data_IF_069668329374
#
_entry.id   IF_069668329374
#
_cell.length_a   1.000
_cell.length_b   1.000
_cell.length_c   1.000
_cell.angle_alpha   90.00
_cell.angle_beta   90.00
_cell.angle_gamma   90.00
#
_symmetry.space_group_name_H-M   'P 1'
#
loop_
_entity.id
_entity.type
_entity.pdbx_description
1 polymer ?
#
# COMPACT_ATOMS: atom_id res chain seq x y z
N UNK A 1 -12.00 -12.20 4.04
CA UNK A 1 -10.90 -11.12 5.11
C UNK A 1 -9.59 -11.72 5.75
N UNK A 2 -8.49 -12.06 4.31
CA UNK A 2 -7.47 -12.22 4.52
C UNK A 2 -6.95 -11.02 5.17
N UNK A 3 -5.71 -10.72 6.33
CA UNK A 3 -5.03 -10.01 6.40
C UNK A 3 -3.43 -11.07 6.77
N UNK A 4 -2.40 -10.29 7.11
CA UNK A 4 -1.11 -10.88 7.75
C UNK A 4 -1.03 -11.05 8.92
N UNK A 5 -1.46 -12.26 9.53
CA UNK A 5 -1.25 -12.63 10.86
C UNK A 5 0.15 -13.11 10.71
N UNK A 6 0.34 -13.65 12.25
CA UNK A 6 1.34 -14.08 12.73
C UNK A 6 1.94 -14.98 11.68
N UNK A 7 0.87 -16.06 11.77
CA UNK A 7 2.17 -17.09 10.68
C UNK A 7 2.48 -16.89 9.05
N UNK A 8 1.65 -15.64 8.42
CA UNK A 8 2.29 -15.48 7.33
C UNK A 8 3.29 -14.18 7.70
N UNK A 9 2.98 -13.52 8.27
CA UNK A 9 4.33 -12.92 8.72
C UNK A 9 5.76 -13.80 8.31
N UNK A 10 5.71 -14.78 9.68
CA UNK A 10 6.24 -15.75 10.02
C UNK A 10 7.27 -16.22 8.72
N UNK A 11 6.16 -16.91 7.79
CA UNK A 11 6.51 -17.52 6.90
C UNK A 11 7.28 -16.99 5.62
N UNK A 12 7.39 -15.66 5.65
CA UNK A 12 8.20 -14.32 4.58
C UNK A 12 8.74 -13.91 5.05
N UNK A 13 9.29 -13.85 6.72
CA UNK A 13 10.24 -13.39 7.54
C UNK A 13 11.52 -13.79 7.40
N UNK A 14 12.64 -13.81 7.01
CA UNK A 14 14.07 -14.49 7.36
C UNK A 14 14.87 -14.24 8.69
N UNK A 15 14.06 -13.79 9.36
CA UNK A 15 14.22 -13.21 10.71
C UNK A 15 13.80 -13.17 11.95
N UNK A 16 13.57 -13.05 13.13
CA UNK A 16 12.78 -12.64 14.22
C UNK A 16 12.13 -11.34 13.56
N UNK A 17 10.54 -10.86 13.96
CA UNK A 17 9.71 -10.52 13.48
C UNK A 17 10.11 -8.92 14.09
N UNK A 18 10.84 -9.01 14.72
CA UNK A 18 11.16 -7.82 15.56
C UNK A 18 12.81 -7.49 15.17
N UNK A 19 13.33 -8.25 14.20
CA UNK A 19 14.33 -7.85 13.56
C UNK A 19 14.44 -7.70 12.07
N UNK A 20 13.20 -8.04 11.39
CA UNK A 20 12.47 -8.25 10.30
C UNK A 20 13.03 -6.81 9.80
N UNK A 21 14.02 -6.43 8.52
CA UNK A 21 13.87 -5.49 7.67
C UNK A 21 13.00 -5.31 6.66
N UNK A 22 12.71 -6.56 5.83
CA UNK A 22 12.16 -6.69 4.39
C UNK A 22 10.79 -7.63 4.99
N UNK A 23 9.96 -7.38 4.07
CA UNK A 23 8.86 -8.20 4.13
C UNK A 23 7.99 -8.14 2.76
N UNK A 24 8.19 -9.43 1.86
CA UNK A 24 7.21 -9.88 0.77
C UNK A 24 6.23 -10.22 1.10
N UNK A 25 4.77 -9.71 0.94
CA UNK A 25 4.04 -10.43 0.81
C UNK A 25 3.04 -9.93 -0.37
N UNK A 26 3.95 -9.98 -1.72
CA UNK A 26 2.93 -9.45 -2.70
C UNK A 26 2.01 -10.76 -2.90
N UNK A 27 0.90 -10.84 -3.48
CA UNK A 27 0.16 -12.10 -4.26
C UNK A 27 -0.35 -13.14 -2.74
N UNK A 28 -0.75 -11.85 -1.93
CA UNK A 28 -0.85 -12.86 -0.72
C UNK A 28 -2.92 -12.88 -0.45
N UNK A 29 -2.98 -12.26 -1.80
CA UNK A 29 -4.59 -11.71 -1.44
C UNK A 29 -5.29 -11.02 -0.24
N UNK A 30 -4.38 -10.83 0.33
CA UNK A 30 -4.27 -9.85 1.93
C UNK A 30 -5.51 -8.71 1.20
N UNK A 31 -6.44 -8.44 1.82
CA UNK A 31 -8.21 -7.60 2.18
C UNK A 31 -7.21 -6.19 3.19
N UNK A 32 -7.03 -6.96 4.51
CA UNK A 32 -6.69 -6.07 5.38
C UNK A 32 -5.67 -6.01 5.25
N UNK A 33 -4.63 -4.84 6.21
CA UNK A 33 -3.54 -4.88 6.80
C UNK A 33 -3.82 -4.67 8.42
N UNK A 34 -2.57 -5.33 8.79
CA UNK A 34 -2.62 -5.61 10.25
C UNK A 34 -1.70 -6.29 10.94
N UNK A 35 -1.37 -6.57 12.26
CA UNK A 35 -0.48 -7.60 13.14
C UNK A 35 0.98 -7.14 12.67
N UNK A 36 1.02 -5.68 11.99
CA UNK A 36 2.48 -5.43 11.68
C UNK A 36 3.16 -4.42 12.53
N UNK A 37 2.65 -4.58 14.11
CA UNK A 37 3.28 -4.14 15.27
C UNK A 37 4.42 -4.87 15.69
N UNK A 38 4.41 -6.20 15.53
CA UNK A 38 5.68 -6.93 15.98
C UNK A 38 6.75 -6.73 14.82
N UNK A 39 6.77 -5.67 13.97
CA UNK A 39 7.87 -6.20 12.76
C UNK A 39 8.13 -3.85 13.05
N UNK A 40 8.53 -3.37 13.82
CA UNK A 40 8.97 -2.67 14.24
C UNK A 40 9.87 -1.88 13.25
N UNK A 41 11.17 -2.83 13.10
CA UNK A 41 11.93 -2.45 12.30
C UNK A 41 12.24 -2.36 11.13
N UNK A 42 10.61 -2.74 10.08
CA UNK A 42 10.61 -2.88 8.65
C UNK A 42 10.87 -1.63 8.24
N UNK A 43 11.89 -1.89 7.38
CA UNK A 43 12.58 -0.36 5.96
C UNK A 43 11.66 -0.96 5.04
N UNK A 44 11.79 -2.01 4.47
CA UNK A 44 10.87 -2.28 3.09
C UNK A 44 9.80 -3.08 3.12
N UNK A 45 8.40 -2.60 2.56
CA UNK A 45 7.46 -3.78 2.64
C UNK A 45 6.67 -3.60 1.31
N UNK A 46 6.05 -4.75 0.80
CA UNK A 46 5.99 -5.01 -0.26
C UNK A 46 4.43 -5.75 -0.78
N UNK A 47 3.34 -5.51 -1.17
CA UNK A 47 2.55 -5.50 -0.94
C UNK A 47 1.69 -5.64 -2.33
N UNK A 48 2.30 -5.75 -3.17
CA UNK A 48 1.40 -5.40 -4.28
C UNK A 48 0.95 -6.54 -5.06
N UNK A 49 -0.53 -6.75 -5.69
CA UNK A 49 -0.86 -7.48 -6.40
C UNK A 49 -2.11 -8.26 -5.04
N UNK A 50 -2.37 -7.56 -4.08
CA UNK A 50 -3.50 -8.16 -3.24
C UNK A 50 -4.96 -7.18 -3.65
N UNK A 51 -5.38 -7.18 -2.59
CA UNK A 51 -6.84 -6.66 -2.72
C UNK A 51 -7.36 -5.67 -1.41
N UNK A 52 -6.10 -5.01 -1.10
CA UNK A 52 -6.08 -3.87 0.00
C UNK A 52 -6.73 -2.56 0.01
N UNK A 53 -7.88 -1.98 0.09
CA UNK A 53 -9.08 -1.06 -0.21
C UNK A 53 -8.11 0.25 0.73
N UNK A 54 -7.45 0.24 1.75
CA UNK A 54 -7.56 1.12 2.84
C UNK A 54 -6.19 0.91 3.39
N UNK A 55 -5.49 1.62 3.76
CA UNK A 55 -4.65 1.38 4.64
C UNK A 55 -4.62 1.60 6.09
N UNK A 56 -5.20 2.63 6.72
CA UNK A 56 -5.82 3.36 8.07
C UNK A 56 -4.33 3.20 9.14
N UNK A 57 -4.59 2.66 10.06
CA UNK A 57 -3.59 3.16 11.02
C UNK A 57 -2.41 1.65 11.58
N UNK A 58 -2.59 0.82 10.38
CA UNK A 58 -2.04 -0.28 9.91
C UNK A 58 -0.49 -0.25 9.68
N UNK A 59 -0.42 0.82 9.65
CA UNK A 59 1.70 1.13 9.12
C UNK A 59 1.95 1.66 10.17
N UNK A 60 1.13 2.62 10.97
CA UNK A 60 1.50 3.36 12.66
C UNK A 60 3.18 2.46 13.25
N UNK A 61 2.80 1.16 13.60
CA UNK A 61 3.95 0.86 13.90
C UNK A 61 5.15 1.16 13.45
N UNK A 62 4.96 0.81 12.30
CA UNK A 62 6.31 0.53 10.87
C UNK A 62 7.17 2.58 10.53
N UNK A 63 7.30 2.92 11.81
CA UNK A 63 7.71 4.36 11.27
C UNK A 63 8.80 4.49 10.75
N UNK A 64 9.92 2.88 10.97
CA UNK A 64 11.41 3.47 9.85
C UNK A 64 11.06 2.76 8.48
N UNK A 65 9.96 2.81 7.62
CA UNK A 65 9.15 2.63 6.58
C UNK A 65 9.84 3.29 5.61
N UNK A 66 10.94 3.00 4.50
CA UNK A 66 11.68 3.68 3.52
C UNK A 66 10.82 3.14 2.17
N UNK A 67 10.57 1.90 2.04
CA UNK A 67 10.22 1.62 0.73
C UNK A 67 8.88 1.15 1.30
N UNK A 68 7.61 1.19 0.07
CA UNK A 68 6.54 1.02 0.11
C UNK A 68 5.92 0.49 -1.29
N UNK A 69 5.75 -0.93 -1.50
CA UNK A 69 4.71 -0.96 -2.39
C UNK A 69 3.50 -1.88 -2.38
N UNK A 70 2.50 -0.90 -3.00
CA UNK A 70 1.40 -1.22 -3.17
C UNK A 70 0.37 -1.09 -4.24
N UNK A 71 1.15 -1.41 -5.38
CA UNK A 71 0.93 -1.56 -6.47
C UNK A 71 -0.08 -2.68 -7.15
N UNK A 72 -0.77 -2.11 -8.19
CA UNK A 72 -2.22 -3.20 -8.10
C UNK A 72 -2.54 -4.24 -6.96
N UNK A 73 -3.49 -2.71 -6.27
CA UNK A 73 -4.79 -2.98 -4.98
C UNK A 73 -5.63 -2.37 -5.63
N UNK A 74 -6.60 -2.08 -4.64
CA UNK A 74 -7.94 -1.53 -4.92
C UNK A 74 -7.81 -0.25 -3.85
N UNK A 75 -6.43 0.46 -3.58
CA UNK A 75 -6.95 1.28 -2.34
C UNK A 75 -7.78 2.99 -3.01
N UNK A 76 -8.45 3.18 -2.31
CA UNK A 76 -9.77 4.14 -2.54
C UNK A 76 -9.21 5.43 -1.55
N UNK A 77 -7.91 5.28 -0.88
CA UNK A 77 -7.90 6.37 -0.01
C UNK A 77 -6.62 6.33 0.04
N UNK A 78 -5.50 7.37 0.69
CA UNK A 78 -4.47 6.98 1.16
C UNK A 78 -4.16 7.74 2.44
N UNK A 79 -5.31 7.72 3.39
CA UNK A 79 -5.35 7.48 4.82
C UNK A 79 -4.41 7.08 5.37
N UNK A 80 -3.38 6.72 6.04
CA UNK A 80 -2.49 6.35 6.59
C UNK A 80 -1.36 6.56 5.99
N UNK A 81 -0.95 6.77 5.02
CA UNK A 81 0.22 7.07 4.07
C UNK A 81 1.21 7.88 4.75
N UNK A 82 0.34 9.01 5.12
CA UNK A 82 0.95 10.49 5.48
C UNK A 82 1.60 10.75 6.63
N UNK A 83 1.18 9.69 6.89
CA UNK A 83 2.01 9.66 8.89
C UNK A 83 3.60 9.07 8.61
N UNK A 84 3.59 8.55 7.46
CA UNK A 84 4.76 7.58 6.88
C UNK A 84 6.24 8.47 7.11
N UNK A 85 6.87 9.28 7.94
CA UNK A 85 7.86 10.50 7.67
C UNK A 85 9.06 10.02 6.99
N UNK A 86 9.26 8.98 7.60
CA UNK A 86 10.81 8.39 6.53
C UNK A 86 10.32 7.51 5.05
N UNK A 87 9.32 7.59 4.45
CA UNK A 87 8.87 6.68 3.47
C UNK A 87 9.80 7.63 2.54
N UNK A 88 10.69 7.22 1.67
CA UNK A 88 11.51 7.57 0.43
C UNK A 88 10.68 7.03 -1.00
N UNK A 89 10.00 6.03 -1.15
CA UNK A 89 9.56 5.81 -2.21
C UNK A 89 8.13 4.74 -1.75
N UNK A 90 7.25 5.72 -2.68
CA UNK A 90 5.88 4.74 -2.52
C UNK A 90 5.49 4.66 -3.81
N UNK A 91 5.31 3.17 -3.98
CA UNK A 91 4.34 2.63 -5.43
C UNK A 91 3.02 2.16 -5.10
N UNK A 92 2.01 3.00 -5.70
CA UNK A 92 0.93 3.16 -5.53
C UNK A 92 -0.40 3.15 -6.53
N UNK A 93 0.88 2.62 -8.02
CA UNK A 93 0.21 2.41 -9.06
C UNK A 93 -1.10 1.29 -9.46
N UNK A 94 -1.89 1.63 -10.28
CA UNK A 94 -3.31 0.58 -10.40
C UNK A 94 -3.84 0.58 -9.22
N UNK A 95 -4.20 1.36 -8.91
CA UNK A 95 -5.36 1.10 -7.48
C UNK A 95 -6.39 2.27 -8.10
N UNK A 96 -7.40 2.24 -7.36
CA UNK A 96 -8.58 3.09 -7.33
C UNK A 96 -8.75 4.55 -7.14
N UNK A 97 -7.22 5.13 -6.87
CA UNK A 97 -7.35 6.58 -6.17
C UNK A 97 -7.77 7.66 -6.86
N UNK A 98 -8.99 8.22 -6.34
CA UNK A 98 -9.41 10.05 -7.19
C UNK A 98 -8.72 10.77 -7.13
N UNK A 99 -8.59 11.87 -7.69
CA UNK A 99 -7.47 13.05 -7.81
C UNK A 99 -7.58 13.70 -6.36
N UNK A 100 -8.64 13.63 -5.89
CA UNK A 100 -8.97 14.38 -4.24
C UNK A 100 -7.61 13.68 -3.38
N UNK A 101 -7.90 12.02 -3.65
CA UNK A 101 -6.41 11.25 -3.09
C UNK A 101 -4.82 11.66 -3.73
N UNK A 102 -4.78 11.40 -4.78
CA UNK A 102 -3.55 11.63 -5.16
C UNK A 102 -3.09 13.26 -5.09
N UNK A 103 -3.89 14.30 -4.96
CA UNK A 103 -3.46 15.40 -4.37
C UNK A 103 -2.95 15.46 -3.25
N UNK A 104 -3.47 14.57 -2.23
CA UNK A 104 -2.65 14.89 -0.91
C UNK A 104 -1.58 13.91 -0.89
N UNK A 105 -0.71 13.21 -2.10
CA UNK A 105 0.66 12.51 -1.90
C UNK A 105 1.17 13.32 -2.02
N UNK A 106 1.24 14.71 -2.26
CA UNK A 106 1.87 15.67 -2.62
C UNK A 106 2.56 15.89 -1.20
N UNK A 107 1.92 15.68 0.08
CA UNK A 107 2.49 16.22 1.39
C UNK A 107 3.37 15.16 1.69
N UNK A 108 3.45 14.11 1.26
CA UNK A 108 4.91 12.94 1.27
C UNK A 108 5.98 13.96 0.32
N UNK A 109 7.30 13.72 1.10
CA UNK A 109 8.47 14.11 0.56
C UNK A 109 9.04 13.15 0.21
N UNK A 110 8.33 11.97 -0.96
CA UNK A 110 9.05 10.90 -1.24
C UNK A 110 10.08 11.22 -2.45
N UNK A 111 11.46 10.56 -2.34
CA UNK A 111 12.21 10.66 -3.83
C UNK A 111 11.59 9.94 -4.98
N UNK A 112 10.44 9.36 -5.04
CA UNK A 112 10.17 8.37 -5.64
C UNK A 112 8.56 8.01 -5.75
N UNK A 113 7.66 8.45 -6.32
CA UNK A 113 6.39 8.26 -6.50
C UNK A 113 5.91 7.74 -7.67
N UNK A 114 5.17 6.61 -7.64
CA UNK A 114 4.43 5.93 -8.80
C UNK A 114 2.71 5.94 -8.51
N UNK A 115 2.22 6.42 -9.44
CA UNK A 115 0.51 6.98 -9.39
C UNK A 115 -0.12 6.25 -10.63
N UNK A 116 0.62 5.90 -11.51
CA UNK A 116 0.12 5.46 -12.56
C UNK A 116 -0.73 4.77 -12.59
N UNK A 117 -1.92 4.61 -13.81
CA UNK A 117 -3.39 3.67 -14.04
C UNK A 117 -4.08 3.92 -12.61
N UNK A 118 -4.20 4.78 -11.83
CA UNK A 118 -5.23 5.46 -10.90
C UNK A 118 -5.89 6.21 -11.57
N UNK A 119 -7.37 6.24 -11.28
CA UNK A 119 -8.75 6.88 -11.83
C UNK A 119 -7.90 8.61 -11.79
N UNK A 120 -7.60 9.05 -10.93
CA UNK A 120 -7.16 10.94 -10.58
C UNK A 120 -5.82 10.64 -11.68
N UNK A 121 -4.87 9.95 -11.95
CA UNK A 121 -3.51 10.03 -12.47
C UNK A 121 -3.93 9.95 -13.85
N UNK A 122 -4.42 11.13 -14.83
CA UNK A 122 -4.44 11.43 -16.10
C UNK A 122 -5.43 10.20 -16.96
N UNK A 123 -6.83 10.98 -16.52
CA UNK A 123 -7.91 11.42 -17.61
C UNK A 123 -8.79 11.91 -17.11
N UNK A 124 -8.51 13.68 -17.82
CA UNK A 124 -10.04 14.06 -17.88
C UNK A 124 -10.70 13.53 -19.23
N UNK A 125 -11.35 12.66 -19.26
CA UNK A 125 -12.32 12.00 -20.11
C UNK A 125 -12.76 10.73 -20.33
N UNK A 126 -12.43 9.76 -19.87
CA UNK A 126 -12.10 7.99 -19.59
C UNK A 126 -12.75 7.63 -18.77
N UNK A 127 -14.30 8.03 -17.60
CA UNK A 127 -14.60 6.86 -16.90
C UNK A 127 -16.24 7.11 -17.35
N UNK A 128 -16.66 7.56 -18.42
CA UNK A 128 -17.91 7.23 -18.47
C UNK A 128 -18.10 5.92 -19.58
N UNK A 129 -17.49 4.77 -19.51
CA UNK A 129 -17.33 3.86 -20.27
C UNK A 129 -17.42 2.51 -19.72
N UNK A 130 -17.26 1.97 -18.51
CA UNK A 130 -17.09 0.90 -17.52
C UNK A 130 -18.50 0.50 -17.16
N UNK A 131 -19.69 0.78 -17.32
CA UNK A 131 -21.04 0.27 -16.83
C UNK A 131 -21.33 -0.59 -17.89
N UNK A 132 -21.16 -0.60 -19.23
CA UNK A 132 -21.74 -1.51 -20.21
C UNK A 132 -21.09 -3.10 -20.53
N UNK A 133 -21.07 -3.51 -19.64
CA UNK A 133 -21.58 -5.41 -20.06
C UNK A 133 -21.15 -6.19 -18.92
N UNK A 134 -22.60 -6.23 -17.82
CA UNK A 134 -22.79 -7.27 -17.35
C UNK A 134 -24.27 -7.78 -17.64
N UNK A 135 -24.80 -8.05 -18.86
CA UNK A 135 -25.74 -9.00 -19.27
C UNK A 135 -25.00 -10.26 -19.17
#
# INVERSE_FOLDING_TARGET
>A
MRFPNAELLRAHAKTPLDEVLYLYLGRQNVEVLGGLDACALLRRLYLQHNRIERIGGALTPCAHLLHLNLAGNGLTSVAGLLGLRALMTLDASHNLLPDSELLQLQALRVVSLSVEGNPGYGDGAAGAAAEARAR
#
